data_IF_844372223803
#
_entry.id   IF_844372223803
#
_cell.length_a   1.000
_cell.length_b   1.000
_cell.length_c   1.000
_cell.angle_alpha   90.00
_cell.angle_beta   90.00
_cell.angle_gamma   90.00
#
_symmetry.space_group_name_H-M   'P 1'
#
loop_
_entity.id
_entity.type
_entity.pdbx_description
1 polymer ?
#
# COMPACT_ATOMS: atom_id res chain seq x y z
N UNK A 1 27.22 21.23 21.14
CA UNK A 1 27.97 21.70 20.01
C UNK A 1 27.16 20.35 18.99
N UNK A 2 26.49 20.44 17.76
CA UNK A 2 25.71 19.46 17.10
C UNK A 2 27.13 18.83 16.05
N UNK A 3 27.26 17.75 16.55
CA UNK A 3 28.57 16.79 15.45
C UNK A 3 27.73 17.17 13.99
N UNK A 4 28.26 17.55 12.65
CA UNK A 4 27.70 17.71 11.79
C UNK A 4 27.90 16.43 11.34
N UNK A 5 26.88 15.39 10.98
CA UNK A 5 27.51 14.12 10.96
C UNK A 5 28.18 13.51 9.42
N UNK A 6 29.78 12.61 9.59
CA UNK A 6 29.98 12.57 8.12
C UNK A 6 28.73 11.85 6.49
N UNK A 7 28.45 12.71 6.39
CA UNK A 7 27.30 12.56 5.40
C UNK A 7 27.80 11.43 4.33
N UNK A 8 29.11 11.66 3.87
CA UNK A 8 30.20 10.86 3.18
C UNK A 8 30.60 9.44 3.92
N UNK A 9 31.13 9.54 4.64
CA UNK A 9 31.77 8.17 5.42
C UNK A 9 30.37 7.60 5.42
N UNK A 10 29.20 7.88 5.99
CA UNK A 10 27.62 7.51 6.30
C UNK A 10 27.49 6.39 4.72
N UNK A 11 27.51 7.67 3.47
CA UNK A 11 26.89 7.26 2.40
C UNK A 11 27.90 5.92 1.99
N UNK A 12 29.10 5.90 2.22
CA UNK A 12 30.04 4.58 1.78
C UNK A 12 29.91 3.40 2.51
N UNK A 13 29.40 3.45 3.79
CA UNK A 13 29.14 2.63 4.85
C UNK A 13 27.42 2.09 4.24
N UNK A 14 26.70 2.69 3.58
CA UNK A 14 25.36 1.68 3.43
C UNK A 14 25.42 1.71 1.60
N UNK A 15 26.12 1.84 1.09
CA UNK A 15 26.59 1.07 0.02
C UNK A 15 27.23 0.08 0.03
N UNK A 16 28.22 0.17 1.06
CA UNK A 16 28.84 -1.34 1.65
C UNK A 16 28.40 -2.41 1.94
N UNK A 17 27.28 -1.75 3.13
CA UNK A 17 26.36 -3.47 3.51
C UNK A 17 24.65 -3.04 3.13
N UNK A 18 24.36 -2.55 2.17
CA UNK A 18 23.45 -2.63 1.64
C UNK A 18 23.21 -2.62 -0.45
N UNK A 19 22.36 -3.84 -0.93
CA UNK A 19 22.50 -3.98 -2.17
C UNK A 19 21.66 -2.66 -2.86
N UNK A 20 21.51 -2.18 -4.03
CA UNK A 20 20.69 -1.21 -4.63
C UNK A 20 19.53 -0.80 -4.61
N UNK A 21 18.72 -2.75 -4.63
CA UNK A 21 17.35 -2.79 -4.35
C UNK A 21 17.12 -2.35 -2.87
N UNK A 22 18.08 -2.87 -1.89
CA UNK A 22 17.68 -2.26 -0.44
C UNK A 22 17.45 -1.27 -0.46
N UNK A 23 18.62 -0.43 -0.53
CA UNK A 23 18.92 1.25 -0.50
C UNK A 23 17.75 1.67 -1.43
N UNK A 24 17.21 1.61 -2.70
CA UNK A 24 16.08 1.61 -3.07
C UNK A 24 14.76 1.87 -2.04
N UNK A 25 14.45 0.46 -1.55
CA UNK A 25 13.58 0.27 -0.49
C UNK A 25 13.30 1.34 0.83
N UNK A 26 14.79 1.05 1.41
CA UNK A 26 14.81 2.48 2.73
C UNK A 26 14.99 3.94 2.24
N UNK A 27 15.12 4.35 1.13
CA UNK A 27 15.02 5.74 0.64
C UNK A 27 12.94 5.65 0.69
N UNK A 28 12.63 4.56 0.20
CA UNK A 28 10.75 4.52 0.21
C UNK A 28 10.40 4.56 1.16
N UNK A 29 10.73 4.30 2.74
CA UNK A 29 10.64 3.78 3.49
C UNK A 29 10.70 5.52 4.29
N UNK A 30 11.47 5.87 4.18
CA UNK A 30 12.13 7.24 4.99
C UNK A 30 11.78 8.94 4.14
N UNK A 31 11.05 8.03 2.93
CA UNK A 31 11.25 9.59 2.34
C UNK A 31 9.62 9.90 2.61
N UNK A 32 9.23 11.06 3.05
CA UNK A 32 7.69 11.27 3.72
C UNK A 32 6.38 11.15 2.58
N UNK A 33 6.82 11.60 1.44
CA UNK A 33 5.83 10.92 0.04
C UNK A 33 6.63 10.53 -0.87
N UNK A 34 6.76 9.15 -1.18
CA UNK A 34 7.69 8.81 -2.77
C UNK A 34 6.63 9.50 -3.81
N UNK A 35 7.22 10.12 -4.51
CA UNK A 35 6.11 10.90 -5.56
C UNK A 35 5.81 9.77 -6.80
N UNK A 36 6.31 8.81 -6.77
CA UNK A 36 5.59 7.61 -7.48
C UNK A 36 4.47 6.82 -6.61
N UNK A 37 4.21 7.52 -5.29
CA UNK A 37 3.00 6.60 -4.91
C UNK A 37 1.77 6.78 -4.97
N UNK A 38 0.96 6.18 -5.22
CA UNK A 38 -0.37 6.12 -6.06
C UNK A 38 -1.57 6.35 -4.79
N UNK A 39 -1.50 5.98 -3.20
CA UNK A 39 -2.02 6.27 -2.71
C UNK A 39 -0.92 6.22 -0.97
N UNK A 40 -1.89 7.05 0.00
CA UNK A 40 -1.08 6.64 1.30
C UNK A 40 -1.65 5.31 1.72
N UNK A 41 -0.14 4.64 2.89
CA UNK A 41 -1.01 3.81 3.48
C UNK A 41 -1.84 3.33 4.26
N UNK A 42 -2.73 4.61 4.91
CA UNK A 42 -4.17 4.39 5.37
C UNK A 42 -5.18 4.06 4.37
N UNK A 43 -5.10 4.99 3.34
CA UNK A 43 -5.97 4.50 2.60
C UNK A 43 -6.17 3.22 1.72
N UNK A 44 -4.77 2.94 1.38
CA UNK A 44 -4.09 1.28 1.22
C UNK A 44 -5.14 0.52 1.73
N UNK A 45 -4.76 0.31 3.39
CA UNK A 45 -5.52 -0.64 4.54
C UNK A 45 -7.29 -0.09 4.13
N UNK A 46 -7.92 0.95 3.80
CA UNK A 46 -9.01 0.90 3.68
C UNK A 46 -9.52 0.39 2.17
N UNK A 47 -8.76 0.69 1.05
CA UNK A 47 -9.24 -0.54 0.14
C UNK A 47 -8.98 -1.88 0.06
N UNK A 48 -8.20 -2.00 0.72
CA UNK A 48 -8.06 -3.87 0.67
C UNK A 48 -9.28 -4.21 1.88
N UNK A 49 -9.24 -3.51 2.62
CA UNK A 49 -10.90 -3.90 3.40
C UNK A 49 -11.97 -3.86 2.61
N UNK A 50 -12.55 -3.11 1.83
CA UNK A 50 -13.09 -2.95 1.05
C UNK A 50 -13.24 -4.13 -0.02
N UNK A 51 -12.03 -4.28 -0.64
CA UNK A 51 -11.67 -5.13 -1.43
C UNK A 51 -12.11 -7.01 -0.91
N UNK A 52 -11.62 -7.15 0.28
CA UNK A 52 -11.99 -8.03 1.24
C UNK A 52 -13.20 -8.37 1.63
N UNK A 53 -13.93 -7.82 2.24
CA UNK A 53 -15.52 -7.57 2.27
C UNK A 53 -16.49 -8.09 1.34
N UNK A 54 -15.99 -8.38 -0.21
CA UNK A 54 -16.42 -8.28 -1.65
C UNK A 54 -16.63 -10.07 -1.61
N UNK A 55 -17.76 -10.40 -1.08
CA UNK A 55 -17.73 -11.50 -1.25
C UNK A 55 -17.98 -12.63 -2.12
N UNK A 56 -18.07 -11.92 -3.52
CA UNK A 56 -18.27 -12.27 -4.66
C UNK A 56 -16.79 -12.77 -5.36
N UNK A 57 -15.61 -12.44 -5.35
CA UNK A 57 -14.40 -13.02 -5.64
C UNK A 57 -13.13 -13.63 -4.63
N UNK A 58 -12.18 -14.74 -4.63
CA UNK A 58 -11.30 -14.99 -3.92
C UNK A 58 -10.49 -13.95 -3.29
N UNK A 59 -10.21 -14.00 -2.29
CA UNK A 59 -9.32 -13.20 -1.69
C UNK A 59 -7.58 -12.90 -2.15
N UNK A 60 -7.10 -11.94 -1.66
CA UNK A 60 -5.82 -11.86 -2.17
C UNK A 60 -4.78 -12.62 -1.13
N UNK A 61 -3.62 -13.27 -1.73
CA UNK A 61 -2.77 -13.52 -0.63
C UNK A 61 -2.20 -12.52 0.15
N UNK A 62 -1.52 -12.75 1.01
CA UNK A 62 -0.21 -12.03 2.01
C UNK A 62 0.81 -11.47 1.06
N UNK A 63 1.30 -12.07 0.24
CA UNK A 63 2.46 -11.95 -0.92
C UNK A 63 1.91 -10.52 -1.89
N UNK A 64 0.38 -11.22 -2.19
CA UNK A 64 0.11 -10.30 -3.17
C UNK A 64 -0.57 -8.69 -2.19
N UNK A 65 -1.04 -8.87 -1.67
CA UNK A 65 -0.98 -7.47 -0.81
C UNK A 65 -0.02 -6.66 -0.67
N UNK A 66 0.90 -7.31 -0.33
CA UNK A 66 2.54 -7.11 -0.12
C UNK A 66 3.12 -6.37 -1.39
N UNK A 67 2.66 -7.17 -2.64
CA UNK A 67 2.90 -6.65 -3.81
C UNK A 67 2.85 -5.36 -4.31
N UNK A 68 0.77 -5.08 -3.93
CA UNK A 68 0.15 -4.45 -4.20
C UNK A 68 0.38 -3.08 -3.06
N UNK A 69 1.00 -2.49 -2.23
CA UNK A 69 1.58 -1.66 -1.16
C UNK A 69 2.67 -1.50 -1.50
N UNK A 70 3.69 -2.24 -2.24
CA UNK A 70 4.88 -2.12 -2.45
C UNK A 70 4.69 -1.50 -3.89
N UNK A 71 3.64 -1.24 -5.18
CA UNK A 71 3.36 -0.01 -5.95
C UNK A 71 2.60 0.92 -5.51
N UNK A 72 1.49 0.70 -4.67
CA UNK A 72 0.72 1.82 -4.81
C UNK A 72 0.87 2.70 -3.26
N UNK A 73 1.61 2.54 -2.66
CA UNK A 73 2.01 2.75 -0.86
C UNK A 73 3.20 3.38 -1.52
N UNK A 74 4.55 2.42 -1.63
CA UNK A 74 5.53 2.73 -1.79
C UNK A 74 6.33 3.52 -2.68
N UNK A 75 5.64 3.58 -4.23
CA UNK A 75 5.82 3.71 -5.27
C UNK A 75 6.75 2.95 -5.98
N UNK A 76 6.98 1.55 -6.05
CA UNK A 76 7.83 0.55 -6.53
C UNK A 76 7.30 0.45 -7.71
N UNK A 77 8.27 0.10 -8.51
CA UNK A 77 7.86 -0.50 -10.05
C UNK A 77 7.20 -2.06 -10.09
N UNK A 78 6.72 -2.25 -10.92
CA UNK A 78 6.29 -3.62 -11.26
C UNK A 78 7.12 -4.40 -11.17
N UNK A 79 8.69 -4.28 -11.62
CA UNK A 79 9.52 -5.13 -11.67
C UNK A 79 10.14 -5.47 -9.99
N UNK A 80 9.98 -4.59 -9.49
CA UNK A 80 11.01 -4.17 -8.05
C UNK A 80 9.90 -5.10 -6.69
N UNK A 81 8.58 -4.52 -7.11
CA UNK A 81 7.62 -5.49 -6.57
C UNK A 81 7.56 -6.83 -6.55
N UNK A 82 7.77 -7.23 -8.01
CA UNK A 82 7.99 -8.23 -8.40
C UNK A 82 9.29 -9.49 -7.03
N UNK A 83 10.69 -8.67 -7.46
CA UNK A 83 11.82 -9.13 -6.92
C UNK A 83 11.18 -9.38 -5.26
N UNK A 84 10.97 -8.40 -4.84
CA UNK A 84 10.94 -8.02 -3.23
C UNK A 84 9.62 -8.83 -2.41
N UNK A 85 8.39 -9.46 -3.23
CA UNK A 85 7.71 -10.51 -2.63
C UNK A 85 8.07 -11.49 -3.32
N UNK A 86 8.73 -12.05 -4.25
CA UNK A 86 9.79 -13.57 -5.06
C UNK A 86 8.14 -14.04 -6.50
N UNK A 87 7.56 -12.76 -6.63
CA UNK A 87 6.59 -12.84 -7.42
C UNK A 87 6.87 -12.87 -8.82
N UNK A 88 6.53 -13.37 -10.00
CA UNK A 88 6.76 -13.06 -11.33
C UNK A 88 5.99 -11.60 -11.59
N UNK A 89 7.08 -10.90 -12.27
CA UNK A 89 5.87 -9.33 -13.47
C UNK A 89 4.68 -9.32 -13.58
N UNK A 90 4.54 -10.63 -13.98
CA UNK A 90 3.19 -11.44 -15.04
C UNK A 90 2.06 -11.47 -13.87
N UNK A 91 2.52 -11.87 -12.69
CA UNK A 91 1.45 -11.94 -11.48
C UNK A 91 1.60 -10.90 -11.01
N UNK A 92 2.29 -9.77 -11.28
CA UNK A 92 1.99 -8.81 -10.03
C UNK A 92 1.28 -7.72 -11.48
N UNK A 93 1.42 -7.38 -12.59
CA UNK A 93 0.68 -6.53 -13.23
C UNK A 93 -0.40 -7.02 -13.08
N UNK A 94 -1.26 -8.53 -13.33
CA UNK A 94 -2.69 -9.11 -13.38
C UNK A 94 -2.92 -8.48 -11.89
N UNK A 95 -2.27 -8.66 -10.81
CA UNK A 95 -2.75 -8.35 -9.39
C UNK A 95 -3.36 -7.03 -9.54
N UNK A 96 -2.74 -5.55 -10.10
CA UNK A 96 -2.72 -4.13 -10.36
C UNK A 96 -4.12 -4.31 -11.00
N UNK A 97 -3.99 -5.02 -12.45
CA UNK A 97 -5.35 -4.83 -13.32
C UNK A 97 -6.44 -5.27 -12.03
N UNK A 98 -6.45 -6.44 -11.73
CA UNK A 98 -7.76 -6.95 -10.77
C UNK A 98 -7.87 -5.76 -9.74
N UNK A 99 -7.17 -5.51 -9.01
CA UNK A 99 -7.45 -4.14 -8.11
C UNK A 99 -8.17 -2.99 -8.33
N UNK A 100 -7.63 -2.82 -10.17
CA UNK A 100 -8.40 -1.17 -10.68
C UNK A 100 -9.86 -2.03 -10.58
N UNK A 101 -9.96 -2.87 -11.39
CA UNK A 101 -11.15 -3.80 -11.88
C UNK A 101 -12.09 -3.90 -10.59
N UNK A 102 -11.86 -4.14 -9.71
CA UNK A 102 -12.42 -3.85 -8.63
C UNK A 102 -12.95 -2.75 -7.59
N UNK A 103 -12.21 -1.92 -7.83
CA UNK A 103 -12.58 -0.41 -7.36
C UNK A 103 -13.50 0.28 -8.69
N UNK A 104 -13.23 -0.37 -9.53
CA UNK A 104 -14.52 0.16 -10.57
C UNK A 104 -15.36 -0.14 -10.87
N UNK A 105 -15.61 -2.00 -10.34
CA UNK A 105 -16.94 -2.79 -9.93
C UNK A 105 -18.02 -1.93 -8.65
N UNK A 106 -17.21 -0.82 -7.87
CA UNK A 106 -17.89 0.00 -6.87
C UNK A 106 -19.10 0.23 -7.20
N UNK A 107 -20.23 -0.34 -7.29
CA UNK A 107 -21.71 0.39 -7.37
C UNK A 107 -21.50 2.07 -7.73
N UNK A 108 -22.31 2.54 -8.52
CA UNK A 108 -21.92 3.99 -8.96
C UNK A 108 -22.83 4.74 -7.45
N UNK A 109 -23.76 4.40 -7.15
CA UNK A 109 -24.41 5.03 -6.00
C UNK A 109 -23.37 5.39 -4.58
N UNK A 110 -22.34 4.79 -5.08
CA UNK A 110 -21.27 4.42 -3.75
C UNK A 110 -20.63 5.80 -3.33
N UNK A 111 -20.74 6.44 -2.17
CA UNK A 111 -19.89 8.21 -2.24
C UNK A 111 -18.68 7.73 -1.58
N UNK A 112 -17.94 8.02 -1.50
CA UNK A 112 -16.10 7.73 -0.67
C UNK A 112 -16.80 9.15 0.24
N UNK A 113 -16.90 8.82 1.76
CA UNK A 113 -16.63 9.83 2.41
C UNK A 113 -15.69 9.53 2.87
N UNK A 114 -14.75 11.02 2.98
CA UNK A 114 -13.43 11.43 3.97
C UNK A 114 -13.74 12.88 4.54
N UNK A 115 -13.65 12.48 6.18
CA UNK A 115 -13.84 13.55 7.29
C UNK A 115 -12.34 13.26 8.12
N UNK A 116 -12.40 14.48 8.69
CA UNK A 116 -11.49 14.46 10.12
C UNK A 116 -12.54 14.39 11.07
N UNK A 117 -12.25 13.37 12.06
CA UNK A 117 -13.22 13.05 12.85
C UNK A 117 -12.52 13.00 14.38
N UNK A 118 -12.84 13.33 15.72
CA UNK A 118 -12.59 12.68 16.43
C UNK A 118 -11.91 11.45 16.70
N UNK A 119 -11.34 10.45 17.50
CA UNK A 119 -10.62 9.16 17.49
C UNK A 119 -11.83 8.07 17.77
N UNK A 120 -13.04 8.54 18.59
CA UNK A 120 -13.88 8.03 19.21
C UNK A 120 -14.90 8.03 17.89
N UNK A 121 -15.29 8.78 17.65
CA UNK A 121 -16.48 8.54 16.43
C UNK A 121 -15.84 8.09 14.96
N UNK A 122 -14.41 8.40 14.46
CA UNK A 122 -13.75 7.38 13.71
C UNK A 122 -13.71 5.75 13.83
N UNK A 123 -13.77 5.47 14.86
CA UNK A 123 -13.97 4.32 15.17
C UNK A 123 -15.79 3.94 15.29
N UNK A 124 -16.71 4.94 15.55
CA UNK A 124 -17.91 4.44 15.46
C UNK A 124 -18.53 4.42 13.69
N UNK A 125 -17.89 5.34 13.06
CA UNK A 125 -17.54 5.42 11.61
C UNK A 125 -17.04 3.75 11.02
N UNK A 126 -16.30 3.53 11.38
CA UNK A 126 -15.35 2.38 10.71
C UNK A 126 -16.10 0.99 11.01
N UNK A 127 -17.00 1.34 12.76
CA UNK A 127 -17.80 -0.40 12.99
C UNK A 127 -18.88 -0.53 11.94
N UNK A 128 -19.65 0.95 11.85
CA UNK A 128 -20.88 0.95 11.07
C UNK A 128 -20.18 0.91 9.49
N UNK A 129 -19.50 0.88 9.02
CA UNK A 129 -18.98 0.40 7.65
C UNK A 129 -18.90 -0.62 7.71
N UNK A 130 -18.30 -1.69 8.56
CA UNK A 130 -17.48 -2.93 9.02
C UNK A 130 -19.41 -4.11 9.05
N UNK A 131 -20.23 -3.26 9.83
CA UNK A 131 -21.70 -4.01 9.64
C UNK A 131 -22.59 -3.99 8.50
N UNK A 132 -22.17 -2.72 7.99
CA UNK A 132 -22.92 -2.76 6.47
C UNK A 132 -22.78 -3.61 5.54
N UNK A 133 -21.09 -3.35 5.69
CA UNK A 133 -20.37 -4.49 4.40
C UNK A 133 -20.86 -6.19 5.03
N UNK A 134 -20.88 -6.77 6.41
CA UNK A 134 -21.16 -7.77 6.42
C UNK A 134 -22.78 -8.52 5.96
N UNK A 135 -23.49 -7.36 6.41
CA UNK A 135 -25.25 -7.62 6.06
C UNK A 135 -25.00 -7.85 4.70
N UNK A 136 -24.37 -7.60 3.74
CA UNK A 136 -24.92 -7.03 2.41
C UNK A 136 -23.89 -8.55 1.92
N UNK A 137 -23.12 -9.72 2.59
CA UNK A 137 -22.39 -10.47 2.28
C UNK A 137 -23.38 -11.89 2.63
#
# INVERSE_FOLDING_TARGET
>A
MSVDPDLPGLATKIIQNYSNAQIAQLIRMISPVSPCALMAADEFERVMNVLAGQNRRRAFSDRSISAARFVLVMGASVSEAALETGLTRQVVHRLMARIRARLEDLPADWVKVEAWLPPAAAGDVLALAQSLRSARS
#
